data_IF_146886394881
#
_entry.id   IF_146886394881
#
_cell.length_a   1.000
_cell.length_b   1.000
_cell.length_c   1.000
_cell.angle_alpha   90.00
_cell.angle_beta   90.00
_cell.angle_gamma   90.00
#
_symmetry.space_group_name_H-M   'P 1'
#
loop_
_entity.id
_entity.type
_entity.pdbx_description
1 polymer ?
#
# COMPACT_ATOMS: atom_id res chain seq x y z
N UNK A 1 -36.16 -7.92 -8.46
CA UNK A 1 -35.11 -7.56 -7.86
C UNK A 1 -34.18 -6.29 -8.70
N UNK A 2 -34.26 -5.53 -8.61
CA UNK A 2 -33.51 -4.03 -9.29
C UNK A 2 -32.56 -5.01 -9.81
N UNK A 3 -31.78 -5.19 -11.34
CA UNK A 3 -30.78 -5.57 -11.57
C UNK A 3 -29.41 -4.85 -11.76
N UNK A 4 -29.54 -3.62 -11.07
CA UNK A 4 -28.20 -3.08 -9.98
C UNK A 4 -27.84 -3.72 -8.57
N UNK A 5 -29.14 -3.69 -8.05
CA UNK A 5 -28.92 -4.36 -6.43
C UNK A 5 -28.51 -5.85 -6.73
N UNK A 6 -28.78 -6.39 -8.33
CA UNK A 6 -28.61 -8.02 -8.71
C UNK A 6 -27.14 -8.00 -8.62
N UNK A 7 -26.16 -6.96 -9.60
CA UNK A 7 -25.31 -6.91 -9.97
C UNK A 7 -24.52 -6.55 -7.92
N UNK A 8 -24.24 -5.57 -7.76
CA UNK A 8 -23.95 -5.23 -6.40
C UNK A 8 -23.82 -6.50 -5.63
N UNK A 9 -24.54 -6.76 -5.01
CA UNK A 9 -25.24 -8.91 -4.47
C UNK A 9 -24.01 -9.20 -4.76
N UNK A 10 -23.91 -9.68 -6.04
CA UNK A 10 -23.15 -10.57 -6.99
C UNK A 10 -21.66 -10.22 -6.71
N UNK A 11 -21.33 -9.17 -7.08
CA UNK A 11 -19.87 -8.66 -7.05
C UNK A 11 -19.50 -8.35 -5.68
N UNK A 12 -20.38 -7.94 -4.70
CA UNK A 12 -19.53 -8.19 -3.18
C UNK A 12 -19.62 -9.43 -2.22
N UNK A 13 -20.03 -10.75 -3.60
CA UNK A 13 -19.69 -11.96 -2.80
C UNK A 13 -18.44 -12.77 -2.95
N UNK A 14 -17.53 -12.96 -1.61
CA UNK A 14 -16.59 -13.84 -1.69
C UNK A 14 -16.50 -15.13 -2.79
N UNK A 15 -17.18 -15.75 -3.45
CA UNK A 15 -17.01 -17.09 -4.02
C UNK A 15 -17.14 -16.31 -5.41
N UNK A 16 -17.85 -14.99 -5.56
CA UNK A 16 -17.77 -14.39 -7.00
C UNK A 16 -15.79 -13.61 -7.39
N UNK A 17 -16.00 -12.85 -5.98
CA UNK A 17 -14.24 -12.11 -5.84
C UNK A 17 -13.23 -13.06 -5.90
N UNK A 18 -13.27 -14.34 -5.48
CA UNK A 18 -12.49 -15.18 -5.51
C UNK A 18 -12.07 -16.01 -7.23
N UNK A 19 -12.89 -16.04 -7.64
CA UNK A 19 -13.17 -17.03 -9.30
C UNK A 19 -12.67 -15.49 -10.02
N UNK A 20 -12.55 -14.40 -10.10
CA UNK A 20 -12.64 -12.87 -10.60
C UNK A 20 -11.35 -12.75 -10.41
N UNK A 21 -10.64 -12.67 -9.35
CA UNK A 21 -9.34 -12.52 -8.69
C UNK A 21 -8.09 -13.76 -9.12
N UNK A 22 -8.45 -14.71 -9.10
CA UNK A 22 -7.56 -15.82 -9.39
C UNK A 22 -7.84 -15.99 -11.04
N UNK A 23 -8.60 -14.80 -12.11
CA UNK A 23 -8.03 -14.92 -13.16
C UNK A 23 -7.37 -13.93 -13.40
N UNK A 24 -7.39 -13.14 -12.86
CA UNK A 24 -6.75 -11.92 -13.04
C UNK A 24 -5.22 -11.38 -12.58
N UNK A 25 -5.20 -12.63 -11.21
CA UNK A 25 -4.14 -12.45 -10.54
C UNK A 25 -2.64 -12.76 -11.66
N UNK A 26 -2.46 -14.12 -12.37
CA UNK A 26 -1.57 -14.01 -13.22
C UNK A 26 -1.18 -13.02 -14.10
N UNK A 27 -2.12 -12.19 -14.52
CA UNK A 27 -1.84 -11.43 -15.62
C UNK A 27 -1.32 -9.75 -15.00
N UNK A 28 -1.83 -10.11 -13.44
CA UNK A 28 -1.45 -8.81 -12.40
C UNK A 28 0.15 -9.19 -12.43
N UNK A 29 0.43 -10.03 -11.73
CA UNK A 29 1.88 -10.52 -11.73
C UNK A 29 2.54 -10.66 -12.86
N UNK A 30 2.57 -10.92 -14.12
CA UNK A 30 2.92 -10.56 -15.12
C UNK A 30 3.43 -9.39 -15.21
N UNK A 31 2.76 -8.63 -15.34
CA UNK A 31 2.23 -6.83 -15.31
C UNK A 31 3.42 -6.22 -14.50
N UNK A 32 3.69 -6.71 -13.51
CA UNK A 32 3.80 -6.48 -11.79
C UNK A 32 5.53 -6.43 -11.90
N UNK A 33 6.05 -7.80 -12.41
CA UNK A 33 7.21 -8.11 -12.69
C UNK A 33 7.99 -7.29 -13.89
N UNK A 34 7.06 -7.44 -15.29
CA UNK A 34 7.65 -6.82 -16.60
C UNK A 34 7.78 -5.26 -15.98
N UNK A 35 6.84 -4.49 -15.43
CA UNK A 35 6.97 -3.04 -15.15
C UNK A 35 7.72 -2.91 -13.83
N UNK A 36 8.47 -3.56 -13.27
CA UNK A 36 9.42 -3.49 -12.03
C UNK A 36 10.68 -3.40 -12.58
N UNK A 37 10.60 -4.71 -13.73
CA UNK A 37 12.23 -4.85 -13.83
C UNK A 37 12.05 -3.45 -15.40
N UNK A 38 11.22 -3.24 -15.59
CA UNK A 38 11.84 -1.65 -16.87
C UNK A 38 12.16 -0.62 -15.69
N UNK A 39 11.27 -0.50 -15.08
CA UNK A 39 11.08 0.75 -13.90
C UNK A 39 12.82 0.59 -12.89
N UNK A 40 12.97 -0.06 -12.55
CA UNK A 40 14.06 -0.57 -11.72
C UNK A 40 15.77 -0.37 -12.83
N UNK A 41 15.09 -0.68 -14.30
CA UNK A 41 16.83 -0.47 -15.22
C UNK A 41 16.87 0.66 -16.00
N UNK A 42 15.57 1.72 -15.93
CA UNK A 42 15.33 2.65 -16.30
C UNK A 42 15.85 3.92 -15.18
N UNK A 43 15.09 3.82 -13.73
CA UNK A 43 15.84 4.44 -12.70
C UNK A 43 16.73 4.43 -12.37
N UNK A 44 17.74 3.26 -12.21
CA UNK A 44 18.84 3.27 -11.37
C UNK A 44 20.07 3.14 -12.56
N UNK A 45 19.66 2.34 -14.22
CA UNK A 45 20.75 2.61 -14.92
C UNK A 45 20.73 2.84 -16.29
N UNK A 46 19.94 3.86 -16.46
CA UNK A 46 19.34 4.89 -17.52
C UNK A 46 19.61 6.25 -17.51
N UNK A 47 18.19 6.60 -15.78
CA UNK A 47 18.19 7.90 -15.60
C UNK A 47 19.43 8.72 -15.24
N UNK A 48 19.69 10.04 -16.06
CA UNK A 48 20.70 11.32 -15.92
C UNK A 48 20.84 11.33 -14.29
N UNK A 49 22.26 12.00 -13.90
CA UNK A 49 22.09 11.99 -12.40
C UNK A 49 21.62 13.49 -13.03
N UNK A 50 20.93 13.72 -10.99
CA UNK A 50 20.66 14.94 -11.03
C UNK A 50 21.48 16.09 -10.36
N UNK A 51 21.35 17.31 -11.19
CA UNK A 51 22.37 18.34 -11.40
C UNK A 51 22.62 19.21 -9.74
N UNK A 52 21.80 19.01 -8.48
CA UNK A 52 22.02 19.19 -7.53
C UNK A 52 21.92 18.24 -6.53
N UNK A 53 21.21 16.79 -6.77
CA UNK A 53 21.29 15.39 -5.60
C UNK A 53 22.21 14.94 -6.45
N UNK A 54 23.19 14.90 -7.67
CA UNK A 54 24.03 13.58 -8.18
C UNK A 54 23.48 12.34 -8.88
N UNK A 55 24.02 11.27 -8.12
CA UNK A 55 23.18 9.92 -8.03
C UNK A 55 22.44 9.64 -7.08
N UNK A 56 22.25 10.37 -5.69
CA UNK A 56 20.85 10.13 -4.74
C UNK A 56 19.60 10.49 -5.85
N UNK A 57 19.65 11.13 -6.25
CA UNK A 57 18.24 11.47 -7.11
C UNK A 57 17.47 9.67 -7.67
N UNK A 58 18.54 8.80 -7.90
CA UNK A 58 17.65 7.47 -7.82
C UNK A 58 16.97 6.74 -7.00
N UNK A 59 17.08 7.28 -5.36
CA UNK A 59 16.90 7.11 -4.68
C UNK A 59 15.17 7.54 -4.98
N UNK A 60 14.79 7.93 -5.52
CA UNK A 60 13.77 8.79 -5.70
C UNK A 60 12.89 8.00 -6.40
N UNK A 61 13.28 7.34 -7.98
CA UNK A 61 12.54 6.61 -8.44
C UNK A 61 11.46 5.17 -7.45
N UNK A 62 12.41 4.83 -6.53
CA UNK A 62 11.95 3.77 -5.68
C UNK A 62 10.92 4.78 -4.16
N UNK A 63 11.55 5.52 -3.88
CA UNK A 63 10.86 6.13 -2.48
C UNK A 63 9.82 6.80 -2.78
N UNK A 64 9.33 7.65 -3.76
CA UNK A 64 8.12 8.31 -4.14
C UNK A 64 6.79 7.13 -4.67
N UNK A 65 6.77 5.98 -5.50
CA UNK A 65 5.97 5.38 -5.40
C UNK A 65 6.17 4.75 -4.09
N UNK A 66 6.81 4.34 -3.57
CA UNK A 66 6.55 3.65 -2.35
C UNK A 66 5.88 4.40 -0.87
N UNK A 67 6.02 5.99 -1.11
CA UNK A 67 5.53 6.51 0.06
C UNK A 67 3.98 7.08 -0.77
N UNK A 68 3.88 6.55 -1.99
CA UNK A 68 2.43 6.77 -2.43
C UNK A 68 1.19 5.50 -2.19
N UNK A 69 1.78 4.50 -1.92
CA UNK A 69 1.22 3.38 -2.40
C UNK A 69 0.85 3.61 -0.81
N UNK A 70 2.00 3.66 0.55
CA UNK A 70 1.84 3.57 1.73
C UNK A 70 0.37 4.70 2.31
N UNK A 71 0.64 5.81 1.58
CA UNK A 71 -0.89 6.56 1.87
C UNK A 71 -1.83 6.19 0.83
N UNK A 72 -1.87 5.33 -0.08
CA UNK A 72 -3.28 5.11 -1.02
C UNK A 72 -3.94 3.94 -0.21
N UNK A 73 -3.31 2.89 0.03
CA UNK A 73 -3.52 1.57 0.67
C UNK A 73 -4.08 1.74 1.94
N UNK A 74 -3.72 2.90 2.66
CA UNK A 74 -4.31 3.04 3.88
C UNK A 74 -5.68 3.91 3.64
N UNK A 75 -5.47 4.97 2.93
CA UNK A 75 -6.95 5.68 2.46
C UNK A 75 -7.60 4.72 2.14
N UNK A 76 -7.50 3.67 0.78
CA UNK A 76 -8.50 2.36 0.17
C UNK A 76 -9.01 1.85 1.64
N UNK A 77 -8.13 1.15 3.01
CA UNK A 77 -8.42 0.46 3.81
C UNK A 77 -9.48 1.49 4.72
N UNK A 78 -9.48 2.60 4.82
CA UNK A 78 -10.35 3.31 5.44
C UNK A 78 -12.18 3.74 5.03
N UNK A 79 -11.88 3.56 3.35
CA UNK A 79 -13.13 3.57 2.71
C UNK A 79 -13.49 2.18 2.79
N UNK A 80 -12.86 1.42 2.49
CA UNK A 80 -13.20 -0.43 2.62
C UNK A 80 -13.66 -0.48 4.23
N UNK A 81 -13.31 0.14 5.44
CA UNK A 81 -14.11 0.44 6.40
C UNK A 81 -15.05 1.28 6.79
N UNK A 82 -15.38 2.00 5.90
CA UNK A 82 -16.44 2.27 6.34
C UNK A 82 -17.73 2.04 5.14
N UNK A 83 -17.51 1.31 4.05
CA UNK A 83 -18.34 0.52 3.15
C UNK A 83 -18.51 -0.75 4.40
N UNK A 84 -17.56 -1.35 4.92
CA UNK A 84 -18.13 -2.96 5.80
C UNK A 84 -19.32 -1.91 6.91
N UNK A 85 -18.74 -1.08 7.70
CA UNK A 85 -19.18 -0.54 9.11
C UNK A 85 -20.79 0.00 8.26
N UNK A 86 -20.71 0.73 6.98
CA UNK A 86 -22.76 1.06 6.77
C UNK A 86 -23.57 -0.42 6.10
N UNK A 87 -23.00 -0.82 5.34
CA UNK A 87 -23.77 -1.62 4.36
C UNK A 87 -23.12 -3.51 5.01
N UNK A 88 -22.17 -3.13 5.63
CA UNK A 88 -21.96 -4.78 6.39
C UNK A 88 -21.33 -6.21 5.12
N UNK A 89 -20.83 -5.10 4.45
CA UNK A 89 -20.08 -6.30 3.11
C UNK A 89 -18.76 -6.39 3.78
N UNK A 90 -18.64 -7.90 3.62
CA UNK A 90 -17.81 -9.15 4.18
C UNK A 90 -16.57 -8.95 3.83
N UNK A 91 -16.77 -8.67 2.09
CA UNK A 91 -15.27 -8.64 1.44
C UNK A 91 -14.63 -7.10 1.51
N UNK A 92 -15.14 -6.72 2.19
CA UNK A 92 -14.30 -5.15 2.84
C UNK A 92 -13.58 -5.44 3.76
N UNK A 93 -14.08 -5.77 4.62
CA UNK A 93 -13.17 -6.62 5.79
C UNK A 93 -12.03 -7.63 5.73
N UNK A 94 -12.39 -8.23 4.59
CA UNK A 94 -11.21 -9.02 3.83
C UNK A 94 -9.89 -8.62 3.35
N UNK A 95 -10.80 -7.14 2.26
CA UNK A 95 -9.88 -6.67 1.63
C UNK A 95 -8.92 -5.60 2.63
N UNK A 96 -9.20 -5.33 3.90
CA UNK A 96 -8.89 -4.73 5.07
C UNK A 96 -7.45 -5.22 5.50
N UNK A 97 -7.48 -5.97 5.77
CA UNK A 97 -6.47 -7.15 6.37
C UNK A 97 -6.12 -7.72 5.70
N UNK A 98 -5.88 -7.90 4.52
CA UNK A 98 -5.62 -8.74 3.43
C UNK A 98 -4.51 -7.34 2.72
N UNK A 99 -4.45 -6.27 2.54
CA UNK A 99 -3.73 -4.86 2.47
C UNK A 99 -3.17 -4.29 3.65
N UNK A 100 -3.26 -4.34 4.55
CA UNK A 100 -2.52 -3.98 6.23
C UNK A 100 -0.84 -4.61 5.66
N UNK A 101 -0.15 -5.88 5.57
CA UNK A 101 0.61 -6.57 5.64
C UNK A 101 1.67 -5.37 4.20
N UNK A 102 0.89 -5.22 3.26
CA UNK A 102 1.32 -4.80 1.79
C UNK A 102 1.50 -2.88 2.33
N UNK A 103 1.19 -2.48 2.79
CA UNK A 103 0.41 -1.23 3.65
C UNK A 103 2.23 -1.14 4.66
N UNK A 104 2.19 -1.76 5.16
CA UNK A 104 3.75 -2.03 6.22
C UNK A 104 4.91 -2.16 5.65
N UNK A 105 4.82 -2.77 3.96
CA UNK A 105 5.96 -3.47 3.32
C UNK A 105 6.17 -2.11 2.50
N UNK A 106 5.38 -1.42 2.03
CA UNK A 106 5.46 0.25 0.99
C UNK A 106 5.97 1.30 2.75
N UNK A 107 5.33 1.56 3.17
CA UNK A 107 5.91 2.39 4.58
C UNK A 107 7.26 1.75 5.24
N UNK A 108 7.78 0.47 5.17
CA UNK A 108 9.28 0.31 5.49
C UNK A 108 9.99 1.27 4.43
N UNK A 109 9.58 0.48 3.02
CA UNK A 109 10.21 0.72 2.12
C UNK A 109 10.27 2.11 2.13
N UNK A 110 9.70 3.25 2.10
CA UNK A 110 9.34 4.60 2.39
C UNK A 110 10.24 5.73 2.98
N UNK A 111 10.61 4.79 4.50
CA UNK A 111 11.13 5.39 5.35
C UNK A 111 12.72 4.77 5.15
N UNK A 112 12.58 3.63 4.80
CA UNK A 112 14.74 3.32 4.53
C UNK A 112 14.57 4.13 3.39
N UNK A 113 14.06 4.06 2.57
CA UNK A 113 14.75 5.07 1.43
C UNK A 113 14.59 6.24 1.02
N UNK A 114 13.73 6.82 2.07
CA UNK A 114 13.30 8.32 3.03
C UNK A 114 14.79 8.55 3.44
N UNK A 115 15.54 7.88 4.52
CA UNK A 115 16.81 7.92 5.61
C UNK A 115 17.40 7.85 4.64
N UNK A 116 18.00 6.84 3.53
CA UNK A 116 19.24 7.02 2.59
C UNK A 116 19.10 8.31 1.91
N UNK A 117 17.99 8.71 1.39
CA UNK A 117 17.97 9.76 0.78
C UNK A 117 18.12 11.19 1.04
N UNK A 118 17.86 11.00 2.61
CA UNK A 118 17.93 12.23 3.88
C UNK A 118 19.96 12.52 3.77
N UNK A 119 20.52 11.16 4.03
CA UNK A 119 21.91 11.69 4.05
C UNK A 119 22.77 12.36 3.48
N UNK A 120 22.39 12.38 1.85
CA UNK A 120 22.98 13.49 1.15
C UNK A 120 22.00 14.50 0.74
N UNK A 121 21.15 14.64 1.75
CA UNK A 121 20.72 15.90 0.89
C UNK A 121 20.79 16.97 2.14
N UNK A 122 20.44 16.22 3.76
CA UNK A 122 20.45 17.32 4.56
C UNK A 122 21.20 16.37 6.10
N UNK A 123 22.76 15.68 5.36
CA UNK A 123 23.92 15.34 6.62
C UNK A 123 23.12 14.43 7.61
N UNK A 124 22.17 13.79 7.76
CA UNK A 124 21.70 13.17 8.82
C UNK A 124 20.38 12.09 7.94
N UNK A 125 20.47 10.66 8.64
CA UNK A 125 19.19 9.77 8.09
C UNK A 125 18.09 10.13 8.62
N UNK A 126 18.05 10.63 9.66
CA UNK A 126 16.89 10.97 10.46
C UNK A 126 16.19 12.45 10.76
N UNK A 127 15.69 13.07 10.57
CA UNK A 127 15.24 14.42 11.33
C UNK A 127 13.97 14.24 11.49
N UNK A 128 13.02 14.69 12.43
CA UNK A 128 12.04 15.19 13.07
C UNK A 128 10.78 15.94 12.11
N UNK A 129 11.02 15.72 11.41
CA UNK A 129 9.79 16.48 10.00
C UNK A 129 8.50 15.98 9.89
N UNK A 130 7.21 16.91 9.55
CA UNK A 130 6.03 16.35 9.45
C UNK A 130 6.03 14.68 8.49
N UNK A 131 6.99 15.12 7.39
CA UNK A 131 6.69 13.72 6.56
C UNK A 131 7.49 12.13 6.82
N UNK A 132 8.57 12.28 7.53
CA UNK A 132 9.38 10.92 8.57
C UNK A 132 8.71 11.08 9.67
N UNK A 133 8.27 11.78 10.76
CA UNK A 133 7.19 11.36 11.56
C UNK A 133 5.83 11.10 10.88
N UNK A 134 5.43 11.64 10.11
CA UNK A 134 4.17 10.87 9.62
C UNK A 134 3.93 9.63 9.15
N UNK A 135 4.98 9.21 8.54
CA UNK A 135 5.25 8.09 7.77
C UNK A 135 5.08 6.89 8.55
N UNK A 136 6.87 7.51 9.85
CA UNK A 136 6.91 6.40 10.89
C UNK A 136 5.23 6.53 12.12
N UNK A 137 4.22 7.17 12.04
CA UNK A 137 2.37 6.92 12.55
C UNK A 137 2.22 6.47 11.89
N UNK A 138 1.91 6.54 10.64
CA UNK A 138 1.05 5.50 9.85
C UNK A 138 1.43 4.01 9.90
N UNK A 139 2.99 3.77 9.54
CA UNK A 139 3.94 2.77 10.18
C UNK A 139 3.11 1.87 11.74
N UNK A 140 3.21 2.67 12.01
CA UNK A 140 1.87 1.84 13.87
C UNK A 140 1.09 2.46 13.86
N UNK A 141 0.05 2.99 12.84
CA UNK A 141 -1.24 2.40 12.39
C UNK A 141 -1.50 1.10 11.79
N UNK A 142 -0.97 0.85 10.73
CA UNK A 142 -0.56 -0.54 10.06
C UNK A 142 -0.39 -1.81 11.37
N UNK A 143 0.07 -1.77 12.00
CA UNK A 143 0.82 -2.70 13.39
C UNK A 143 -0.65 -2.54 13.94
N UNK A 144 -1.09 -1.27 14.43
CA UNK A 144 -2.45 -1.20 15.33
C UNK A 144 -3.29 -1.96 14.65
N UNK A 145 -4.26 -1.60 13.22
CA UNK A 145 -5.16 -2.63 12.96
C UNK A 145 -4.51 -4.04 12.49
N UNK A 146 -3.04 -4.61 12.34
CA UNK A 146 -3.00 -6.42 12.97
C UNK A 146 -2.78 -6.56 13.74
N UNK A 147 -2.52 -5.52 14.98
CA UNK A 147 -2.81 -6.18 16.18
C UNK A 147 -4.45 -6.18 16.34
N UNK A 148 -5.45 -5.38 16.46
CA UNK A 148 -6.24 -5.49 16.64
C UNK A 148 -7.07 -6.39 16.20
N UNK A 149 -6.58 -7.00 15.09
CA UNK A 149 -7.49 -7.85 14.22
C UNK A 149 -6.91 -9.65 14.69
N UNK A 150 -5.98 -9.46 15.00
CA UNK A 150 -5.17 -10.62 15.94
C UNK A 150 -5.93 -10.50 17.33
N UNK A 151 -6.23 -9.71 17.83
CA UNK A 151 -6.47 -9.99 19.43
C UNK A 151 -8.09 -9.91 19.60
N UNK A 152 -9.05 -10.41 18.39
CA UNK A 152 -10.47 -10.63 18.47
C UNK A 152 -10.15 -12.14 17.72
N UNK A 153 -11.03 -13.23 18.27
CA UNK A 153 -11.41 -14.59 17.62
C UNK A 153 -12.69 -14.50 17.09
N UNK A 154 -12.85 -13.35 16.90
CA UNK A 154 -14.15 -12.76 16.27
C UNK A 154 -13.87 -12.03 14.88
N UNK A 155 -13.69 -12.14 13.72
CA UNK A 155 -12.71 -10.91 13.24
C UNK A 155 -14.61 -10.64 13.16
N UNK A 156 -15.12 -10.17 12.82
CA UNK A 156 -16.21 -9.00 12.99
C UNK A 156 -16.19 -7.88 14.02
N UNK A 157 -15.54 -8.39 15.29
CA UNK A 157 -15.52 -7.53 16.46
C UNK A 157 -14.14 -6.45 16.11
N UNK A 158 -13.16 -7.40 15.48
CA UNK A 158 -11.60 -6.39 15.25
C UNK A 158 -12.02 -5.54 13.95
N UNK A 159 -13.21 -5.45 13.06
CA UNK A 159 -13.30 -4.71 11.84
C UNK A 159 -14.22 -3.29 12.16
#
# INVERSE_FOLDING_TARGET
MNPIVLFFHKTGSPPWFYRFSGYLIPWLWASFVILTVIGLYLGLFRAPPDYQQGESVRIMYLHVPAAWMSMMIFGLMAVWGFIALVWRIRIMEVLIISSAPIGVAFTIIALLTGSLWGRPTWGTYWVWDARLTSELVLLFLYFGVIALYNAFDEPRKAA
#
